data_IF_053048587640
#
_entry.id   IF_053048587640
#
_cell.length_a   1.000
_cell.length_b   1.000
_cell.length_c   1.000
_cell.angle_alpha   90.00
_cell.angle_beta   90.00
_cell.angle_gamma   90.00
#
_symmetry.space_group_name_H-M   'P 1'
#
loop_
_entity.id
_entity.type
_entity.pdbx_description
1 polymer ?
#
# COMPACT_ATOMS: atom_id res chain seq x y z
N UNK A 1 -17.75 6.75 33.19
CA UNK A 1 -17.31 6.73 32.01
C UNK A 1 -15.51 6.40 31.01
N UNK A 2 -14.72 6.63 32.41
CA UNK A 2 -13.51 5.96 32.17
C UNK A 2 -13.16 4.73 32.80
N UNK A 3 -13.80 3.85 33.14
CA UNK A 3 -14.01 2.57 33.95
C UNK A 3 -13.92 1.43 32.81
N UNK A 4 -14.46 1.81 31.45
CA UNK A 4 -14.63 0.89 30.06
C UNK A 4 -12.94 0.81 29.84
N UNK A 5 -12.32 1.85 30.08
CA UNK A 5 -11.02 1.97 28.92
C UNK A 5 -10.21 2.06 29.58
N UNK A 6 -10.67 0.95 31.37
CA UNK A 6 -9.36 0.58 32.28
C UNK A 6 -9.51 -0.80 32.48
N UNK A 7 -10.04 -1.43 32.09
CA UNK A 7 -10.42 -2.96 32.21
C UNK A 7 -9.52 -3.62 31.36
N UNK A 8 -8.30 -4.30 31.82
CA UNK A 8 -7.37 -4.71 31.38
C UNK A 8 -7.00 -6.17 30.52
N UNK A 9 -8.78 -7.09 31.40
CA UNK A 9 -9.50 -8.02 30.75
C UNK A 9 -9.74 -7.67 29.28
N UNK A 10 -10.79 -6.29 29.05
CA UNK A 10 -11.48 -6.45 27.61
C UNK A 10 -10.29 -5.64 27.08
N UNK A 11 -9.21 -5.07 26.92
CA UNK A 11 -8.30 -4.40 25.99
C UNK A 11 -7.27 -5.95 25.74
N UNK A 12 -7.13 -6.85 26.20
CA UNK A 12 -6.38 -8.27 26.04
C UNK A 12 -7.05 -9.20 25.49
N UNK A 13 -8.39 -9.08 25.50
CA UNK A 13 -9.42 -9.73 24.31
C UNK A 13 -9.19 -8.66 23.20
N UNK A 14 -9.89 -7.73 23.23
CA UNK A 14 -9.66 -7.05 21.66
C UNK A 14 -8.04 -6.94 21.30
N UNK A 15 -6.99 -7.26 22.18
CA UNK A 15 -5.77 -6.81 20.89
C UNK A 15 -6.09 -8.45 20.56
N UNK A 16 -6.42 -9.50 21.62
CA UNK A 16 -5.93 -11.06 20.92
C UNK A 16 -7.13 -11.24 19.73
N UNK A 17 -8.27 -10.39 19.54
CA UNK A 17 -9.07 -10.43 18.45
C UNK A 17 -8.65 -9.96 17.30
N UNK A 18 -7.77 -8.43 17.15
CA UNK A 18 -7.01 -7.91 16.36
C UNK A 18 -5.98 -8.82 16.06
N UNK A 19 -4.95 -8.92 16.76
CA UNK A 19 -4.20 -9.96 16.14
C UNK A 19 -4.43 -11.92 15.57
N UNK A 20 -5.77 -12.59 15.97
CA UNK A 20 -6.03 -12.98 15.18
C UNK A 20 -6.81 -12.19 13.79
N UNK A 21 -7.60 -11.25 13.88
CA UNK A 21 -7.71 -10.39 12.43
C UNK A 21 -7.01 -10.18 11.57
N UNK A 22 -5.52 -9.86 12.09
CA UNK A 22 -4.89 -9.47 10.91
C UNK A 22 -3.25 -10.68 10.64
N UNK A 23 -3.64 -11.70 11.50
CA UNK A 23 -2.87 -13.06 11.09
C UNK A 23 -3.99 -13.56 9.93
N UNK A 24 -4.82 -13.79 10.17
CA UNK A 24 -6.06 -14.17 9.01
C UNK A 24 -5.75 -13.32 7.71
N UNK A 25 -5.85 -11.76 7.63
CA UNK A 25 -5.46 -10.74 6.54
C UNK A 25 -4.10 -11.08 5.84
N UNK A 26 -2.93 -11.08 6.38
CA UNK A 26 -1.85 -11.61 6.02
C UNK A 26 -1.55 -12.50 5.31
N UNK A 27 -2.66 -13.72 5.88
CA UNK A 27 -2.60 -15.59 5.13
C UNK A 27 -3.78 -14.80 3.67
N UNK A 28 -4.32 -14.20 3.91
CA UNK A 28 -5.38 -14.44 2.92
C UNK A 28 -4.83 -13.38 1.65
N UNK A 29 -3.86 -12.58 2.36
CA UNK A 29 -3.13 -11.38 0.89
C UNK A 29 -2.01 -12.71 0.47
N UNK A 30 -0.97 -13.51 1.32
CA UNK A 30 -0.27 -13.91 0.75
C UNK A 30 -0.97 -15.09 -0.13
N UNK A 31 -1.52 -15.72 -0.15
CA UNK A 31 -2.54 -16.41 -1.10
C UNK A 31 -2.83 -16.03 -2.11
N UNK A 32 -3.24 -14.93 -2.33
CA UNK A 32 -3.76 -14.12 -3.29
C UNK A 32 -1.98 -13.61 -4.27
N UNK A 33 -1.34 -13.33 -3.23
CA UNK A 33 0.42 -13.29 -4.13
C UNK A 33 0.94 -14.02 -4.72
N UNK A 34 0.71 -15.35 -4.44
CA UNK A 34 1.25 -16.76 -4.64
C UNK A 34 0.12 -17.02 -5.96
N UNK A 35 -1.35 -16.97 -6.14
CA UNK A 35 -2.24 -16.80 -7.40
C UNK A 35 -1.95 -16.25 -8.29
N UNK A 36 -1.63 -15.07 -7.89
CA UNK A 36 -1.26 -14.12 -8.90
C UNK A 36 0.31 -14.25 -9.38
N UNK A 37 1.44 -14.85 -9.03
CA UNK A 37 2.34 -15.14 -9.42
C UNK A 37 2.04 -16.33 -10.18
N UNK A 38 1.73 -17.68 -9.82
CA UNK A 38 1.20 -18.53 -10.59
C UNK A 38 0.55 -18.26 -12.19
N UNK A 39 -0.77 -17.36 -11.93
CA UNK A 39 -0.43 -16.69 -12.96
C UNK A 39 -0.02 -16.02 -14.15
N UNK A 40 1.00 -14.91 -13.42
CA UNK A 40 1.98 -14.56 -14.47
C UNK A 40 2.72 -15.68 -15.06
N UNK A 41 3.59 -16.58 -14.09
CA UNK A 41 3.91 -17.71 -15.05
C UNK A 41 3.44 -18.42 -15.84
N UNK A 42 2.07 -18.82 -16.19
CA UNK A 42 1.10 -19.22 -16.84
C UNK A 42 1.34 -18.60 -17.98
N UNK A 43 1.09 -17.27 -18.01
CA UNK A 43 1.18 -16.27 -19.03
C UNK A 43 2.76 -15.98 -19.87
N UNK A 44 3.80 -15.86 -19.17
CA UNK A 44 5.06 -15.99 -20.01
C UNK A 44 5.33 -17.72 -20.54
N UNK A 45 4.62 -18.66 -20.02
CA UNK A 45 4.92 -20.07 -20.65
C UNK A 45 3.98 -19.96 -21.95
N UNK A 46 2.58 -19.28 -21.73
CA UNK A 46 2.17 -19.29 -22.95
C UNK A 46 2.71 -18.35 -23.98
N UNK A 47 2.99 -17.06 -23.43
CA UNK A 47 3.85 -16.58 -24.76
C UNK A 47 5.65 -17.44 -25.38
N UNK A 48 5.86 -18.19 -24.38
CA UNK A 48 6.83 -19.33 -24.75
C UNK A 48 6.24 -19.91 -26.19
N UNK A 49 5.17 -20.56 -25.90
CA UNK A 49 4.54 -21.87 -26.45
C UNK A 49 4.27 -20.77 -28.13
N UNK A 50 3.37 -19.79 -28.09
CA UNK A 50 3.32 -19.02 -29.24
C UNK A 50 4.84 -18.37 -29.90
N UNK A 51 5.82 -17.77 -29.39
CA UNK A 51 6.98 -18.37 -30.13
C UNK A 51 7.43 -19.08 -30.76
N UNK A 52 7.34 -20.06 -30.08
CA UNK A 52 7.85 -21.54 -30.58
C UNK A 52 6.40 -22.07 -31.90
N UNK A 53 5.31 -21.57 -31.89
CA UNK A 53 4.79 -22.26 -32.73
C UNK A 53 5.09 -21.37 -34.24
N UNK A 54 5.36 -20.10 -33.91
CA UNK A 54 5.53 -18.89 -34.94
C UNK A 54 6.80 -19.34 -35.65
N UNK A 55 7.73 -19.81 -34.89
CA UNK A 55 9.25 -20.01 -35.59
C UNK A 55 9.14 -21.35 -36.10
N UNK A 56 8.23 -22.01 -35.41
CA UNK A 56 8.01 -23.46 -36.52
C UNK A 56 6.92 -23.05 -37.48
N UNK A 57 6.39 -22.19 -38.14
CA UNK A 57 5.38 -22.08 -39.18
C UNK A 57 4.16 -22.08 -38.90
N UNK A 58 3.73 -22.83 -37.68
CA UNK A 58 2.73 -23.30 -37.23
C UNK A 58 1.20 -21.94 -37.33
N UNK A 59 2.02 -20.62 -36.73
CA UNK A 59 1.40 -19.66 -36.32
C UNK A 59 1.39 -18.42 -37.41
N UNK A 60 0.48 -17.83 -37.95
CA UNK A 60 0.63 -17.09 -38.78
C UNK A 60 1.26 -15.34 -37.98
N UNK A 61 1.84 -14.68 -38.57
CA UNK A 61 2.65 -13.59 -37.94
C UNK A 61 1.65 -12.43 -37.16
N UNK A 62 0.32 -12.38 -38.15
CA UNK A 62 -1.10 -11.78 -37.65
C UNK A 62 -1.60 -12.20 -36.12
N UNK A 63 -1.68 -13.48 -36.24
CA UNK A 63 -2.13 -14.56 -34.94
C UNK A 63 -1.40 -14.51 -33.93
N UNK A 64 -0.08 -14.27 -33.88
CA UNK A 64 0.99 -14.57 -32.86
C UNK A 64 0.89 -13.15 -32.32
N UNK A 65 0.96 -11.95 -33.09
CA UNK A 65 1.25 -10.63 -32.62
C UNK A 65 -0.22 -10.56 -31.86
N UNK A 66 -1.30 -10.80 -32.66
CA UNK A 66 -2.47 -10.78 -31.42
C UNK A 66 -2.55 -11.19 -29.98
N UNK A 67 -2.01 -12.39 -29.87
CA UNK A 67 -1.97 -13.40 -29.14
C UNK A 67 -0.90 -12.57 -28.13
N UNK A 68 -0.07 -12.32 -28.46
CA UNK A 68 1.01 -12.02 -27.63
C UNK A 68 0.90 -10.29 -27.01
N UNK A 69 -0.02 -9.58 -28.01
CA UNK A 69 -0.98 -8.17 -27.42
C UNK A 69 -1.39 -8.61 -26.65
N UNK A 70 -2.42 -9.88 -25.91
CA UNK A 70 -3.44 -9.82 -25.47
C UNK A 70 -2.96 -10.32 -23.78
N UNK A 71 -1.96 -11.71 -23.98
CA UNK A 71 -0.77 -11.80 -22.86
C UNK A 71 -0.22 -10.47 -22.27
N UNK A 72 0.49 -9.78 -22.75
CA UNK A 72 1.11 -8.50 -22.54
C UNK A 72 0.68 -7.45 -21.46
N UNK A 73 -1.21 -7.30 -22.42
CA UNK A 73 -2.02 -6.88 -21.00
C UNK A 73 -2.62 -7.02 -20.58
N UNK A 74 -2.27 -9.00 -20.08
CA UNK A 74 -2.99 -9.46 -19.34
C UNK A 74 -1.79 -9.79 -17.78
N UNK A 75 -0.65 -9.82 -18.41
CA UNK A 75 1.03 -9.56 -17.73
C UNK A 75 1.14 -8.12 -16.96
N UNK A 76 0.77 -7.12 -17.73
CA UNK A 76 0.78 -5.99 -16.74
C UNK A 76 -0.32 -5.62 -15.65
N UNK A 77 -1.99 -5.90 -15.99
CA UNK A 77 -2.72 -6.35 -14.92
C UNK A 77 -2.69 -6.80 -13.65
N UNK A 78 -1.90 -8.42 -13.93
CA UNK A 78 -0.80 -9.24 -12.96
C UNK A 78 -0.09 -8.37 -12.00
N UNK A 79 1.03 -7.50 -12.65
CA UNK A 79 2.05 -6.95 -12.23
C UNK A 79 1.51 -5.61 -11.42
N UNK A 80 0.13 -5.39 -12.06
CA UNK A 80 0.10 -4.05 -11.43
C UNK A 80 -0.85 -4.18 -9.79
N UNK A 81 -1.26 -5.73 -9.88
CA UNK A 81 -1.95 -6.35 -8.96
C UNK A 81 -1.58 -7.29 -8.19
N UNK A 82 0.04 -7.09 -8.14
CA UNK A 82 1.21 -8.04 -7.50
C UNK A 82 1.38 -6.44 -6.23
N UNK A 83 2.04 -5.67 -7.13
CA UNK A 83 2.40 -4.39 -6.60
C UNK A 83 1.45 -3.49 -5.79
N UNK A 84 0.47 -3.92 -5.97
CA UNK A 84 -1.20 -3.43 -4.95
C UNK A 84 -1.33 -4.68 -3.45
N UNK A 85 -0.96 -6.16 -3.86
CA UNK A 85 -0.89 -6.56 -2.86
C UNK A 85 0.36 -6.38 -2.02
N UNK A 86 1.42 -6.40 -2.72
CA UNK A 86 2.83 -6.08 -1.77
C UNK A 86 2.91 -4.91 -1.25
N UNK A 87 1.87 -3.71 -1.35
CA UNK A 87 2.29 -2.92 -0.70
C UNK A 87 0.95 -3.18 0.90
N UNK A 88 -0.26 -3.67 0.62
CA UNK A 88 -1.10 -3.86 1.34
C UNK A 88 -0.16 -5.19 2.14
N UNK A 89 0.23 -6.25 2.48
CA UNK A 89 1.03 -6.64 3.10
C UNK A 89 2.12 -6.00 4.23
N UNK A 90 2.67 -4.98 3.40
CA UNK A 90 3.86 -4.02 3.87
C UNK A 90 2.94 -2.46 4.92
N UNK A 91 1.69 -2.62 4.48
CA UNK A 91 1.29 -1.43 5.27
C UNK A 91 0.27 -1.93 6.19
N UNK A 92 0.11 -3.23 6.54
CA UNK A 92 -0.23 -4.10 8.05
C UNK A 92 0.92 -3.39 9.12
N UNK A 93 0.63 -2.57 9.97
CA UNK A 93 1.34 -2.11 10.80
C UNK A 93 2.70 -3.78 11.75
N UNK A 94 3.56 -3.02 11.53
CA UNK A 94 4.59 -4.32 11.89
C UNK A 94 5.24 -4.32 13.04
N UNK A 95 4.01 -3.45 13.94
CA UNK A 95 4.12 -3.48 15.32
C UNK A 95 2.81 -4.20 16.23
N UNK A 96 2.54 -5.50 16.28
CA UNK A 96 1.25 -4.86 17.67
C UNK A 96 1.75 -5.05 18.38
N UNK A 97 1.39 -3.66 18.70
CA UNK A 97 1.22 -3.22 20.12
C UNK A 97 0.97 -4.44 21.09
N UNK A 98 1.68 -4.63 21.83
CA UNK A 98 1.23 -5.38 22.92
C UNK A 98 0.54 -5.31 24.01
N UNK A 99 0.12 -6.25 24.33
CA UNK A 99 -1.00 -5.98 25.70
C UNK A 99 -0.29 -5.03 26.74
N UNK A 100 0.99 -5.79 27.07
CA UNK A 100 2.27 -5.15 27.88
C UNK A 100 2.67 -3.62 27.60
N UNK A 101 2.45 -3.34 26.66
CA UNK A 101 2.99 -1.98 26.02
C UNK A 101 1.36 -1.14 26.14
N UNK A 102 0.46 -1.27 25.79
CA UNK A 102 -0.63 -0.57 26.13
C UNK A 102 -0.70 -0.44 27.17
N UNK A 103 -0.81 -1.19 28.72
CA UNK A 103 -0.68 -1.34 29.80
C UNK A 103 -0.05 -0.21 30.35
N UNK A 104 1.95 -0.47 29.93
CA UNK A 104 2.82 0.41 30.19
C UNK A 104 2.42 2.33 29.74
N UNK A 105 1.53 1.83 28.28
CA UNK A 105 1.21 3.59 28.32
C UNK A 105 0.18 3.90 29.12
N UNK A 106 -1.26 2.85 29.28
CA UNK A 106 -1.72 3.43 30.35
C UNK A 106 -1.70 3.74 31.84
N UNK A 107 -0.24 3.06 32.61
CA UNK A 107 0.04 3.74 33.54
C UNK A 107 0.96 4.53 33.51
N UNK A 108 1.49 5.10 32.20
CA UNK A 108 2.45 6.71 31.95
C UNK A 108 0.94 7.72 32.06
N UNK A 109 0.14 7.39 31.52
CA UNK A 109 -0.94 8.46 31.58
C UNK A 109 -1.99 8.77 32.56
N UNK A 110 -1.75 7.80 33.32
CA UNK A 110 -2.41 7.61 35.07
C UNK A 110 -1.99 9.36 35.27
N UNK A 111 -2.06 10.99 35.23
CA UNK A 111 -2.04 12.07 36.14
C UNK A 111 -1.95 11.49 37.56
N UNK A 112 -0.66 11.19 38.58
CA UNK A 112 -0.58 10.74 39.50
C UNK A 112 -1.61 11.74 39.93
N UNK A 113 -2.11 11.79 41.95
CA UNK A 113 -2.82 12.34 42.36
C UNK A 113 -2.42 13.81 42.76
N UNK A 114 -2.92 14.56 41.37
CA UNK A 114 -2.23 15.83 41.59
C UNK A 114 -3.27 16.54 43.18
N UNK A 115 -2.74 16.33 44.42
CA UNK A 115 -2.97 17.74 45.04
C UNK A 115 -4.07 18.09 45.19
N UNK A 116 -5.19 17.72 45.58
CA UNK A 116 -6.49 18.60 45.65
C UNK A 116 -6.36 19.33 46.86
N UNK A 117 -5.34 20.04 46.76
CA UNK A 117 -5.19 20.91 48.02
C UNK A 117 -4.35 22.16 47.55
N UNK A 118 -5.66 23.10 47.97
CA UNK A 118 -4.84 24.45 48.16
C UNK A 118 -4.91 25.26 46.83
N UNK A 119 -5.62 26.33 46.48
CA UNK A 119 -5.58 27.33 46.25
C UNK A 119 -7.02 28.08 46.66
N UNK A 120 -7.40 28.88 47.71
CA UNK A 120 -8.37 29.42 47.88
C UNK A 120 -8.28 30.56 47.19
N UNK A 121 -9.14 31.38 46.72
CA UNK A 121 -9.62 32.38 46.38
C UNK A 121 -8.93 34.16 45.94
N UNK A 122 -9.18 34.26 44.84
CA UNK A 122 -9.34 35.95 44.24
C UNK A 122 -10.04 36.07 43.64
N UNK A 123 -11.35 36.82 43.44
CA UNK A 123 -11.66 37.96 43.02
C UNK A 123 -10.89 38.32 41.85
N UNK A 124 -11.65 38.48 41.07
CA UNK A 124 -12.26 39.39 40.20
C UNK A 124 -11.10 40.32 39.02
N UNK A 125 -11.10 40.28 38.14
CA UNK A 125 -11.43 40.67 37.30
C UNK A 125 -12.28 40.79 35.62
N UNK A 126 -13.25 42.06 35.43
CA UNK A 126 -13.68 42.15 34.31
C UNK A 126 -12.68 42.42 33.03
N UNK A 127 -12.90 41.67 31.85
CA UNK A 127 -11.74 41.42 31.11
C UNK A 127 -12.47 41.37 29.46
N UNK A 128 -12.87 42.48 28.87
CA UNK A 128 -13.69 42.60 27.92
C UNK A 128 -13.51 41.38 26.56
N UNK A 129 -14.65 40.84 25.82
CA UNK A 129 -14.17 40.25 24.63
C UNK A 129 -13.83 41.15 23.64
N UNK A 130 -12.74 41.11 23.13
CA UNK A 130 -12.27 41.47 21.66
C UNK A 130 -12.77 40.49 21.07
N UNK A 131 -13.76 40.78 20.02
CA UNK A 131 -14.12 40.27 18.34
C UNK A 131 -12.91 40.02 17.96
N UNK A 132 -12.34 38.73 17.15
CA UNK A 132 -11.51 39.11 16.46
C UNK A 132 -12.25 38.99 15.09
N UNK A 133 -11.96 39.34 14.42
CA UNK A 133 -12.29 40.12 13.17
C UNK A 133 -12.06 38.48 11.77
N UNK A 134 -12.90 37.93 11.38
CA UNK A 134 -12.42 36.55 10.24
C UNK A 134 -12.54 37.39 9.00
N UNK A 135 -11.42 38.29 8.53
CA UNK A 135 -10.49 38.14 7.36
C UNK A 135 -9.36 38.24 7.31
N UNK A 136 -8.60 37.22 7.18
CA UNK A 136 -7.29 37.28 6.59
C UNK A 136 -6.82 35.86 6.16
N UNK A 137 -7.07 35.67 4.54
CA UNK A 137 -6.55 34.41 4.12
C UNK A 137 -5.18 34.73 3.71
N UNK A 138 -4.02 34.80 4.09
CA UNK A 138 -2.63 34.72 3.37
C UNK A 138 -2.43 33.57 1.98
N UNK A 139 -3.17 34.04 1.09
CA UNK A 139 -3.08 33.13 -0.05
C UNK A 139 -1.52 32.65 -0.24
N UNK A 140 -1.42 31.38 -0.52
CA UNK A 140 -0.39 31.05 -0.96
C UNK A 140 -0.45 30.52 -2.45
N UNK A 141 0.31 31.90 -3.16
CA UNK A 141 0.86 31.66 -4.17
C UNK A 141 2.40 31.26 -4.55
N UNK A 142 1.72 29.84 -5.70
CA UNK A 142 2.54 29.18 -6.83
C UNK A 142 4.03 28.71 -6.57
N UNK A 143 4.54 27.77 -6.53
CA UNK A 143 5.51 27.41 -7.84
C UNK A 143 6.55 27.25 -6.95
N UNK A 144 7.29 25.93 -6.87
CA UNK A 144 8.14 24.84 -7.61
C UNK A 144 8.26 23.86 -7.32
N UNK A 145 8.51 23.46 -8.35
CA UNK A 145 8.96 21.98 -8.45
C UNK A 145 10.47 21.79 -7.81
N UNK A 146 10.79 20.78 -7.31
CA UNK A 146 12.35 20.05 -8.73
C UNK A 146 11.25 18.64 -8.99
N UNK A 147 12.11 18.16 -9.84
CA UNK A 147 11.96 17.34 -11.10
C UNK A 147 12.94 16.36 -9.88
N UNK A 148 12.01 15.18 -10.08
CA UNK A 148 13.04 13.92 -9.05
C UNK A 148 12.57 12.69 -9.78
N UNK A 149 13.32 12.43 -11.20
CA UNK A 149 13.81 11.26 -11.36
C UNK A 149 15.04 11.51 -11.86
N UNK A 150 15.82 10.47 -11.74
CA UNK A 150 16.29 9.40 -12.57
C UNK A 150 16.34 7.67 -11.59
N UNK A 151 16.11 6.98 -11.43
CA UNK A 151 15.82 5.32 -10.73
C UNK A 151 15.41 4.53 -11.50
N UNK A 152 15.48 4.69 -12.58
CA UNK A 152 14.71 3.41 -13.60
C UNK A 152 15.71 2.43 -13.71
N UNK A 153 15.48 1.89 -12.77
CA UNK A 153 16.18 0.26 -12.74
C UNK A 153 14.84 -0.05 -13.73
N UNK A 154 15.95 -0.19 -14.87
CA UNK A 154 15.14 -0.98 -15.83
C UNK A 154 15.73 -2.53 -15.87
N UNK A 155 15.31 -3.50 -15.18
CA UNK A 155 15.56 -4.67 -14.82
C UNK A 155 15.34 -4.90 -16.76
N UNK A 156 16.41 -4.96 -17.25
CA UNK A 156 16.52 -5.45 -18.46
C UNK A 156 16.01 -7.04 -18.70
N UNK A 157 14.75 -7.09 -18.81
CA UNK A 157 14.35 -8.26 -19.21
C UNK A 157 14.76 -7.92 -21.03
N UNK A 158 15.72 -7.55 -21.35
CA UNK A 158 16.31 -6.88 -22.74
C UNK A 158 15.98 -8.17 -23.80
N UNK A 159 15.19 -8.08 -24.72
CA UNK A 159 14.57 -8.78 -25.25
C UNK A 159 13.12 -9.28 -26.27
N UNK A 160 12.42 -8.48 -25.73
CA UNK A 160 11.27 -8.63 -25.94
C UNK A 160 10.85 -7.25 -26.95
N UNK A 161 11.35 -6.46 -27.01
CA UNK A 161 11.24 -5.80 -27.95
C UNK A 161 11.74 -5.19 -29.40
N UNK A 162 12.83 -5.95 -29.38
CA UNK A 162 13.27 -6.23 -30.56
C UNK A 162 12.88 -7.13 -31.34
N UNK A 163 11.90 -8.26 -30.71
CA UNK A 163 11.27 -9.25 -31.50
C UNK A 163 9.97 -8.87 -31.82
N UNK A 164 9.26 -7.70 -31.56
CA UNK A 164 8.19 -7.44 -32.37
C UNK A 164 8.61 -6.52 -33.56
N UNK A 165 9.33 -5.88 -33.37
CA UNK A 165 10.28 -5.04 -34.61
C UNK A 165 10.67 -5.53 -35.17
N UNK A 166 11.56 -7.21 -35.06
CA UNK A 166 11.76 -7.69 -36.04
C UNK A 166 10.51 -8.64 -36.86
N UNK A 167 9.31 -8.87 -35.89
CA UNK A 167 8.02 -9.60 -36.78
C UNK A 167 8.05 -8.36 -37.96
N UNK A 168 7.52 -7.30 -37.42
CA UNK A 168 7.10 -5.92 -38.37
C UNK A 168 8.23 -5.95 -39.43
N UNK A 169 9.16 -5.73 -39.59
CA UNK A 169 10.15 -5.51 -40.50
C UNK A 169 10.28 -6.89 -41.69
N UNK A 170 9.90 -7.99 -40.75
CA UNK A 170 10.18 -9.34 -41.88
C UNK A 170 9.50 -9.16 -43.57
N UNK A 171 8.15 -8.48 -43.78
CA UNK A 171 6.80 -8.61 -44.61
C UNK A 171 7.38 -7.92 -45.46
N UNK A 172 8.83 -7.86 -45.91
CA UNK A 172 8.73 -6.89 -47.23
C UNK A 172 10.06 -7.93 -47.99
N UNK A 173 9.78 -8.63 -49.40
CA UNK A 173 10.89 -9.51 -50.12
C UNK A 173 11.82 -9.41 -50.23
#
# INVERSE_FOLDING_TARGET
MVDVYSDGELITDALAEANLAAAKSRDEIEERLASVRQQQAGAFRALDRYFAAFEEGSLSPTDCQERIGMLKARIEVLEAEERQLAREATYEPSESISAAEVAQWAEQATPGPTDRGLCAAERGSDAKPHQRDPRHEPGRDRSHLPDSAPGSRSVRFGGWVEVIDWCANREEP
#
